data_IF_934176393027
#
_entry.id   IF_934176393027
#
_cell.length_a   1.000
_cell.length_b   1.000
_cell.length_c   1.000
_cell.angle_alpha   90.00
_cell.angle_beta   90.00
_cell.angle_gamma   90.00
#
_symmetry.space_group_name_H-M   'P 1'
#
loop_
_entity.id
_entity.type
_entity.pdbx_description
1 polymer ?
#
# COMPACT_ATOMS: atom_id res chain seq x y z
N UNK A 1 14.99 -18.45 7.79
CA UNK A 1 14.27 -17.58 6.93
C UNK A 1 13.77 -16.43 7.52
N UNK A 2 14.05 -15.58 7.39
CA UNK A 2 13.22 -14.06 8.28
C UNK A 2 11.92 -13.67 7.54
N UNK A 3 10.96 -13.29 8.27
CA UNK A 3 9.97 -12.85 7.87
C UNK A 3 10.23 -11.88 6.03
N UNK A 4 10.90 -11.01 6.65
CA UNK A 4 11.21 -10.07 4.12
C UNK A 4 11.58 -10.92 3.34
N UNK A 5 12.38 -12.19 3.85
CA UNK A 5 12.55 -13.61 2.51
C UNK A 5 10.60 -13.92 2.30
N UNK A 6 10.00 -14.56 3.36
CA UNK A 6 8.45 -14.92 2.76
C UNK A 6 7.49 -13.89 2.19
N UNK A 7 8.01 -12.49 2.66
CA UNK A 7 6.91 -11.23 2.23
C UNK A 7 7.75 -10.93 0.74
N UNK A 8 8.71 -11.50 0.17
CA UNK A 8 9.36 -11.32 -0.95
C UNK A 8 8.63 -12.70 -1.81
N UNK A 9 8.88 -13.47 -1.42
CA UNK A 9 8.20 -14.80 -1.80
C UNK A 9 6.74 -15.04 -2.46
N UNK A 10 6.02 -14.17 -1.46
CA UNK A 10 4.40 -13.96 -1.66
C UNK A 10 4.16 -12.61 -2.53
N UNK A 11 5.03 -11.87 -2.45
CA UNK A 11 4.95 -10.43 -3.84
C UNK A 11 5.19 -11.23 -5.25
N UNK A 12 6.05 -12.04 -5.18
CA UNK A 12 6.37 -13.22 -6.64
C UNK A 12 4.93 -14.01 -7.03
N UNK A 13 4.83 -14.86 -6.12
CA UNK A 13 3.77 -15.32 -6.43
C UNK A 13 2.76 -14.94 -6.81
N UNK A 14 2.40 -13.75 -6.08
CA UNK A 14 0.88 -12.62 -6.46
C UNK A 14 0.96 -11.58 -7.62
N UNK A 15 2.15 -11.51 -8.08
CA UNK A 15 2.47 -11.27 -9.44
C UNK A 15 2.11 -11.67 -10.43
N UNK A 16 2.08 -12.99 -10.34
CA UNK A 16 1.12 -13.66 -11.47
C UNK A 16 0.12 -13.53 -11.56
N UNK A 17 -0.53 -13.33 -10.72
CA UNK A 17 -2.32 -13.21 -10.64
C UNK A 17 -2.59 -11.37 -10.77
N UNK A 18 -1.45 -10.39 -11.41
CA UNK A 18 -1.33 -9.64 -11.32
C UNK A 18 -1.78 -8.48 -10.37
N UNK A 19 -1.45 -8.89 -8.99
CA UNK A 19 -1.62 -8.41 -7.61
C UNK A 19 -0.16 -7.65 -7.45
N UNK A 20 0.01 -6.85 -7.53
CA UNK A 20 0.82 -5.57 -6.43
C UNK A 20 0.76 -5.27 -5.62
N UNK A 21 2.27 -4.87 -4.65
CA UNK A 21 1.94 -4.24 -2.94
C UNK A 21 1.72 -2.88 -3.26
N UNK A 22 0.85 -2.85 -2.23
CA UNK A 22 0.22 -1.23 -1.93
C UNK A 22 1.64 -0.74 -1.12
N UNK A 23 2.53 0.79 -1.32
CA UNK A 23 3.09 1.41 -0.81
C UNK A 23 3.48 1.93 0.43
N UNK A 24 3.83 1.70 1.53
CA UNK A 24 3.75 1.46 3.26
C UNK A 24 4.10 2.77 3.04
N UNK A 25 2.27 3.17 3.75
CA UNK A 25 2.32 4.95 4.26
C UNK A 25 3.72 5.24 5.71
N UNK A 26 4.42 5.94 4.85
CA UNK A 26 5.83 6.32 6.26
C UNK A 26 4.37 6.58 7.57
N UNK A 27 3.72 7.15 7.21
CA UNK A 27 2.95 8.20 7.93
C UNK A 27 1.91 7.32 9.07
N UNK A 28 1.97 5.88 9.12
CA UNK A 28 1.32 5.16 9.98
C UNK A 28 2.52 4.69 11.07
N UNK A 29 3.16 5.91 11.98
CA UNK A 29 4.26 5.41 13.12
C UNK A 29 3.32 5.22 13.98
N UNK A 30 2.51 4.61 14.39
CA UNK A 30 2.11 3.86 15.39
C UNK A 30 1.26 2.31 15.80
N UNK A 31 1.47 1.61 14.38
CA UNK A 31 0.84 0.16 14.62
C UNK A 31 1.69 -0.89 14.61
N UNK A 32 1.73 -1.48 15.51
CA UNK A 32 2.46 -2.92 15.72
C UNK A 32 2.39 -3.91 14.72
N UNK A 33 1.31 -3.85 14.07
CA UNK A 33 0.09 -4.31 12.88
C UNK A 33 1.13 -4.39 11.80
N UNK A 34 2.15 -5.41 11.18
CA UNK A 34 2.41 -5.16 9.82
C UNK A 34 1.96 -5.45 8.77
N UNK A 35 0.94 -4.65 7.88
CA UNK A 35 -0.03 -4.91 7.19
C UNK A 35 0.48 -5.12 5.71
N UNK A 36 0.24 -5.73 5.00
CA UNK A 36 0.75 -5.67 3.60
C UNK A 36 -0.09 -5.75 2.78
N UNK A 37 -1.13 -5.12 2.04
CA UNK A 37 -2.06 -5.15 0.99
C UNK A 37 -1.59 -5.05 -0.26
N UNK A 38 -2.11 -5.79 -1.11
CA UNK A 38 -1.81 -6.60 -2.61
C UNK A 38 -2.89 -6.13 -3.11
N UNK A 39 -2.93 -4.89 -4.44
CA UNK A 39 -4.03 -4.92 -5.50
C UNK A 39 -3.89 -5.22 -6.50
N UNK A 40 -4.68 -5.57 -7.53
CA UNK A 40 -4.82 -5.59 -8.86
C UNK A 40 -4.59 -4.13 -9.67
N UNK A 41 -4.58 -4.31 -10.78
CA UNK A 41 -4.38 -2.76 -11.75
C UNK A 41 -5.57 -1.80 -11.31
N UNK A 42 -6.81 -1.77 -11.20
CA UNK A 42 -7.61 -0.84 -11.42
C UNK A 42 -7.97 -0.62 -9.59
N UNK A 43 -7.80 -1.75 -9.16
CA UNK A 43 -7.95 -0.72 -7.62
C UNK A 43 -6.79 -0.28 -7.05
N UNK A 44 -5.36 -0.23 -7.55
CA UNK A 44 -4.53 0.31 -7.75
C UNK A 44 -4.26 1.44 -8.41
N UNK A 45 -5.33 2.03 -9.37
CA UNK A 45 -5.38 3.28 -9.73
C UNK A 45 -6.50 4.19 -8.97
N UNK A 46 -7.50 3.23 -8.29
CA UNK A 46 -8.46 3.76 -7.24
C UNK A 46 -7.57 4.44 -6.30
N UNK A 47 -7.22 3.59 -5.39
CA UNK A 47 -6.42 3.87 -4.22
C UNK A 47 -5.82 4.86 -4.87
N UNK A 48 -4.50 5.10 -5.98
CA UNK A 48 -3.91 6.62 -5.75
C UNK A 48 -4.59 7.30 -6.12
N UNK A 49 -5.93 7.55 -6.40
CA UNK A 49 -6.79 8.77 -6.41
C UNK A 49 -7.49 9.02 -5.51
N UNK A 50 -7.96 7.85 -4.43
CA UNK A 50 -8.31 8.41 -3.13
C UNK A 50 -6.63 9.14 -1.89
N UNK A 51 -5.82 8.36 -2.49
CA UNK A 51 -4.93 9.15 -1.43
C UNK A 51 -4.08 10.71 -2.28
N UNK A 52 -4.46 10.85 -3.35
CA UNK A 52 -4.43 12.45 -4.09
C UNK A 52 -5.37 12.93 -3.52
N UNK A 53 -7.32 12.74 -3.02
CA UNK A 53 -7.98 13.14 -2.43
C UNK A 53 -7.67 13.64 -1.51
N UNK A 54 -7.18 12.70 -0.36
CA UNK A 54 -7.10 12.38 0.82
C UNK A 54 -5.86 13.26 0.88
N UNK A 55 -4.81 14.04 0.12
CA UNK A 55 -3.97 14.79 0.31
C UNK A 55 -4.39 16.21 -0.18
N UNK A 56 -5.22 16.81 -0.89
CA UNK A 56 -5.67 17.76 -0.98
C UNK A 56 -6.94 18.28 0.14
N UNK A 57 -7.04 17.16 0.49
CA UNK A 57 -8.21 18.00 2.14
C UNK A 57 -7.47 18.10 3.00
N UNK A 58 -6.44 17.63 3.16
CA UNK A 58 -5.50 17.54 4.53
C UNK A 58 -4.77 18.74 4.09
N UNK A 59 -4.52 19.22 3.08
CA UNK A 59 -3.59 20.74 2.99
C UNK A 59 -4.78 21.45 3.08
N UNK A 60 -5.88 21.56 2.52
CA UNK A 60 -6.93 22.77 2.97
C UNK A 60 -7.42 23.08 4.04
N UNK A 61 -7.07 22.16 5.01
CA UNK A 61 -7.61 22.08 6.48
C UNK A 61 -6.49 22.89 7.28
N UNK A 62 -5.40 22.97 6.70
CA UNK A 62 -3.94 23.18 7.56
C UNK A 62 -3.95 24.94 7.23
N UNK A 63 -4.42 25.84 7.05
CA UNK A 63 -4.75 26.89 6.21
C UNK A 63 -5.82 27.74 7.51
#
# INVERSE_FOLDING_TARGET
MSIAEHVKSLQQHLAQYGLYPVPADADREGSEIFKICFLNKYEMQRWQELREKEREQRDEHST
#
